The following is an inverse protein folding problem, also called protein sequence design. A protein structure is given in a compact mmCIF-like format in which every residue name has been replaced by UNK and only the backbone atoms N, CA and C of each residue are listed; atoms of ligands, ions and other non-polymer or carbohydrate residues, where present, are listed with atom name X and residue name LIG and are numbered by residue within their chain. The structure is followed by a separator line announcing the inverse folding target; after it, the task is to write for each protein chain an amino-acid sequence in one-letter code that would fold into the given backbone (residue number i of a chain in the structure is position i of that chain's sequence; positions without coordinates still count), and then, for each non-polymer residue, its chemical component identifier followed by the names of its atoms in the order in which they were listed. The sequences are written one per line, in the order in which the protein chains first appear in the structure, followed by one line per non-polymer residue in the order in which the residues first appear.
data_IF_638129344520
#
_entry.id   IF_638129344520
#
_cell.length_a   1.000
_cell.length_b   1.000
_cell.length_c   1.000
_cell.angle_alpha   90.00
_cell.angle_beta   90.00
_cell.angle_gamma   90.00
#
_symmetry.space_group_name_H-M   'P 1'
#
loop_
_entity.id
_entity.type
_entity.pdbx_description
1 polymer ?
#
# COMPACT_ATOMS: atom_id res chain seq x y z
N UNK A 1 12.00 6.09 6.26
CA UNK A 1 12.69 6.51 7.45
C UNK A 1 12.16 7.59 8.10
N UNK A 2 11.11 7.51 8.78
CA UNK A 2 10.12 8.65 9.70
C UNK A 2 9.44 8.27 10.66
N UNK A 3 10.38 6.82 11.28
CA UNK A 3 9.48 6.36 12.45
C UNK A 3 10.30 7.73 13.53
N UNK A 4 9.04 7.92 13.90
CA UNK A 4 9.76 9.12 15.06
C UNK A 4 10.06 8.46 16.07
N UNK A 5 11.02 8.64 16.82
CA UNK A 5 11.33 8.04 18.78
C UNK A 5 10.14 8.26 19.39
N UNK A 6 9.90 7.14 20.12
CA UNK A 6 8.68 6.77 20.08
C UNK A 6 7.92 8.21 21.66
N UNK A 7 7.52 9.32 21.50
CA UNK A 7 6.71 10.16 22.79
C UNK A 7 7.43 9.81 23.68
N UNK A 8 8.14 10.25 24.67
CA UNK A 8 8.65 9.82 26.11
C UNK A 8 6.92 10.11 27.25
N UNK A 9 7.36 9.06 27.81
CA UNK A 9 5.33 8.64 28.42
C UNK A 9 4.39 8.00 27.59
N UNK A 10 4.29 7.59 26.84
CA UNK A 10 3.55 6.23 25.79
C UNK A 10 4.19 5.15 26.62
N UNK A 11 2.95 4.49 27.28
CA UNK A 11 3.01 3.04 27.45
C UNK A 11 3.12 1.77 26.23
N UNK A 12 4.28 1.03 26.50
CA UNK A 12 4.15 0.14 25.04
C UNK A 12 5.68 -0.19 24.83
N UNK A 13 5.54 -1.00 23.66
CA UNK A 13 7.16 -1.40 23.15
C UNK A 13 7.07 -0.59 22.11
N UNK A 14 8.08 -0.10 21.53
CA UNK A 14 8.34 0.03 19.90
C UNK A 14 9.33 -0.98 19.25
N UNK A 15 8.66 -1.35 18.04
CA UNK A 15 10.11 -2.30 17.82
C UNK A 15 9.27 -2.06 15.89
N UNK A 16 10.53 -2.49 15.62
CA UNK A 16 10.43 -2.28 13.71
C UNK A 16 9.65 -3.08 13.05
N UNK A 17 9.47 -4.46 13.90
CA UNK A 17 8.87 -5.73 12.75
C UNK A 17 8.10 -6.26 13.93
N UNK A 18 6.57 -6.10 13.98
CA UNK A 18 5.82 -6.86 15.18
C UNK A 18 4.91 -8.18 14.26
N UNK A 19 5.26 -9.34 14.83
CA UNK A 19 4.75 -10.17 14.93
C UNK A 19 3.61 -11.08 15.43
N UNK A 20 2.55 -11.09 14.50
CA UNK A 20 1.36 -12.00 14.90
C UNK A 20 0.98 -13.08 14.06
N UNK A 21 1.26 -14.58 15.15
CA UNK A 21 1.14 -15.55 13.85
C UNK A 21 1.31 -15.65 12.72
N UNK A 22 0.93 -15.68 11.81
CA UNK A 22 1.31 -15.71 10.39
C UNK A 22 1.00 -13.83 9.56
N UNK A 23 1.32 -12.79 10.82
CA UNK A 23 1.47 -12.05 10.34
C UNK A 23 2.48 -11.04 10.34
N UNK A 24 2.67 -10.33 9.84
CA UNK A 24 3.94 -9.59 9.72
C UNK A 24 4.23 -8.17 9.48
N UNK A 25 4.04 -7.37 10.85
CA UNK A 25 3.66 -5.78 10.40
C UNK A 25 5.38 -5.11 10.80
N UNK A 26 5.36 -4.31 9.72
CA UNK A 26 6.36 -3.13 9.96
C UNK A 26 6.39 -2.39 8.76
N UNK A 27 6.71 -0.88 9.01
CA UNK A 27 6.44 0.67 8.68
C UNK A 27 6.84 0.18 7.04
N UNK A 28 8.12 0.34 7.05
CA UNK A 28 8.19 0.13 5.53
C UNK A 28 7.94 -1.72 4.68
N UNK A 29 7.84 -0.93 3.38
CA UNK A 29 7.48 -2.92 2.49
C UNK A 29 8.75 -3.51 1.95
N UNK A 30 8.99 -4.74 2.52
CA UNK A 30 10.42 -5.21 2.17
C UNK A 30 9.90 -5.74 0.77
N UNK A 31 11.00 -5.31 -0.27
CA UNK A 31 11.26 -6.04 -1.98
C UNK A 31 10.93 -7.46 -1.58
N UNK A 32 10.16 -7.46 -2.45
CA UNK A 32 9.64 -9.56 -2.79
C UNK A 32 11.52 -10.22 -3.78
N UNK A 33 11.44 -10.63 -3.25
CA UNK A 33 12.79 -11.86 -3.19
C UNK A 33 13.22 -12.28 -2.11
N UNK A 34 14.03 -12.80 -2.19
CA UNK A 34 14.89 -13.40 -0.86
C UNK A 34 14.57 -13.09 0.37
N UNK A 35 14.23 -13.57 1.20
CA UNK A 35 14.28 -13.19 2.98
C UNK A 35 12.59 -12.76 2.66
N UNK A 36 11.95 -12.49 1.72
CA UNK A 36 10.59 -11.78 2.14
C UNK A 36 9.59 -13.03 2.30
N UNK A 37 8.89 -12.97 3.75
CA UNK A 37 7.75 -13.56 4.23
C UNK A 37 6.44 -13.36 3.63
N UNK A 38 5.45 -13.98 3.25
CA UNK A 38 4.00 -14.26 3.35
C UNK A 38 3.58 -13.48 4.44
N UNK A 39 2.42 -13.10 4.85
CA UNK A 39 1.82 -12.37 5.64
C UNK A 39 1.98 -10.76 5.99
N UNK A 40 2.51 -10.33 4.98
CA UNK A 40 3.32 -8.92 5.27
C UNK A 40 2.08 -7.89 5.46
N UNK A 41 1.82 -6.84 6.25
CA UNK A 41 1.40 -5.68 6.79
C UNK A 41 2.19 -4.44 6.47
N UNK A 42 2.46 -3.62 5.59
CA UNK A 42 3.45 -2.57 5.53
C UNK A 42 2.79 -1.15 5.19
N UNK A 43 2.97 -0.15 6.06
CA UNK A 43 2.66 1.13 5.82
C UNK A 43 3.82 2.21 4.61
N UNK A 44 4.24 2.98 5.22
CA UNK A 44 5.17 3.82 4.51
C UNK A 44 4.97 4.63 3.12
N UNK A 45 4.71 3.84 1.91
CA UNK A 45 3.85 4.15 0.72
C UNK A 45 2.79 5.30 0.84
N UNK A 46 1.71 4.67 1.48
CA UNK A 46 -0.05 5.57 1.74
C UNK A 46 -0.34 5.21 0.42
N UNK A 47 -0.86 4.08 -0.15
CA UNK A 47 -1.58 3.24 -1.34
C UNK A 47 -2.84 4.44 -1.88
N UNK A 48 -2.78 4.96 -3.13
CA UNK A 48 -3.77 5.49 -3.71
C UNK A 48 -4.42 4.97 -5.12
N UNK A 49 -5.36 4.64 -5.32
CA UNK A 49 -5.90 3.86 -6.90
C UNK A 49 -6.04 5.26 -7.59
N UNK A 50 -6.16 4.98 -9.06
CA UNK A 50 -6.96 5.70 -9.85
C UNK A 50 -7.04 4.78 -10.83
N UNK A 51 -8.34 4.89 -11.63
CA UNK A 51 -9.20 4.76 -12.55
C UNK A 51 -10.57 6.03 -13.51
N UNK A 52 -10.28 5.80 -14.69
CA UNK A 52 -11.66 6.06 -14.96
C UNK A 52 -12.78 5.47 -15.09
N UNK A 53 -13.79 6.13 -14.46
CA UNK A 53 -15.23 5.80 -14.47
C UNK A 53 -16.33 6.93 -14.71
N UNK A 54 -17.34 5.89 -15.84
CA UNK A 54 -18.47 7.49 -16.37
C UNK A 54 -17.62 8.54 -16.77
N UNK A 55 -16.96 8.64 -17.47
CA UNK A 55 -15.80 9.19 -18.29
C UNK A 55 -15.44 10.43 -17.30
N UNK A 56 -15.22 10.40 -15.85
CA UNK A 56 -14.43 10.73 -14.69
C UNK A 56 -13.01 9.98 -14.64
N UNK A 57 -12.16 10.83 -13.70
CA UNK A 57 -11.05 10.12 -13.29
C UNK A 57 -11.09 9.97 -11.65
N UNK A 58 -11.39 9.05 -10.90
CA UNK A 58 -11.25 8.90 -9.72
C UNK A 58 -10.11 8.76 -8.92
N UNK A 59 -9.52 9.51 -8.18
CA UNK A 59 -8.48 9.10 -7.00
C UNK A 59 -8.79 8.69 -5.72
N UNK A 60 -8.84 7.66 -5.10
CA UNK A 60 -9.03 7.50 -3.53
C UNK A 60 -7.79 6.84 -3.14
N UNK A 61 -7.76 6.82 -1.59
CA UNK A 61 -6.76 6.26 -0.63
C UNK A 61 -7.35 4.72 -1.21
N UNK A 62 -6.46 3.95 -1.05
CA UNK A 62 -6.79 2.16 -1.43
C UNK A 62 -6.12 1.26 -0.34
N UNK A 63 -6.10 0.08 0.25
CA UNK A 63 -5.26 -1.27 0.59
C UNK A 63 -4.95 -1.73 -0.55
N UNK A 64 -3.71 -1.62 -0.85
CA UNK A 64 -3.62 -2.71 -2.46
C UNK A 64 -2.50 -3.98 -1.30
N UNK A 65 -3.20 -5.17 -1.96
CA UNK A 65 -2.96 -6.61 -1.93
C UNK A 65 -2.71 -7.21 -2.98
N UNK A 66 -1.81 -8.55 -2.46
CA UNK A 66 -1.96 -10.04 -3.26
C UNK A 66 -2.17 -11.14 -2.54
N UNK A 67 -1.76 -12.43 -2.32
CA UNK A 67 -2.27 -13.26 -2.08
C UNK A 67 -0.76 -13.50 -0.75
N UNK A 68 -0.11 -12.65 -0.97
CA UNK A 68 1.42 -12.75 0.46
C UNK A 68 1.74 -10.86 0.98
N UNK A 69 0.91 -10.43 0.92
CA UNK A 69 1.25 -8.96 1.34
C UNK A 69 -0.29 -8.45 1.15
N UNK A 70 -0.06 -6.59 2.41
CA UNK A 70 -0.77 -5.94 2.05
C UNK A 70 -0.08 -4.97 2.24
N UNK A 71 -0.17 -3.78 1.48
CA UNK A 71 0.18 -2.05 1.85
C UNK A 71 -1.08 -1.26 2.31
N UNK A 72 -1.15 -0.37 3.01
CA UNK A 72 -1.80 0.24 4.02
C UNK A 72 -2.08 1.71 3.36
N UNK A 73 -3.34 2.19 3.15
CA UNK A 73 -3.44 3.35 3.46
C UNK A 73 -2.88 4.52 4.43
N UNK A 74 -2.61 5.56 4.35
CA UNK A 74 -2.48 6.71 5.87
C UNK A 74 -3.58 6.41 6.06
N UNK A 75 -3.15 6.40 7.70
CA UNK A 75 -4.67 6.71 8.39
C UNK A 75 -5.16 8.12 8.47
N UNK A 76 -4.15 9.16 8.56
CA UNK A 76 -4.54 10.58 8.73
C UNK A 76 -4.79 10.97 6.95
N UNK A 77 -4.90 12.14 7.14
CA UNK A 77 -5.71 13.21 6.09
C UNK A 77 -4.52 14.01 5.63
N UNK A 78 -3.43 14.06 6.20
CA UNK A 78 -2.55 15.02 5.95
C UNK A 78 -0.94 14.48 5.87
N UNK A 79 -1.18 13.38 5.31
CA UNK A 79 0.02 12.45 4.54
C UNK A 79 -0.69 12.18 3.21
N UNK A 80 0.69 12.45 2.28
CA UNK A 80 0.41 11.96 1.28
C UNK A 80 -0.05 10.60 0.57
N UNK A 81 -0.21 10.16 -0.31
CA UNK A 81 -1.14 9.00 -1.12
C UNK A 81 -0.02 8.29 -2.53
N UNK A 82 0.95 7.91 -2.38
CA UNK A 82 1.72 7.27 -4.18
C UNK A 82 0.35 6.57 -4.73
N UNK A 83 0.33 6.66 -5.78
CA UNK A 83 -0.29 5.87 -6.98
C UNK A 83 0.02 4.63 -6.49
N UNK A 84 -0.53 3.27 -6.75
CA UNK A 84 -0.27 2.06 -6.93
C UNK A 84 0.29 1.60 -8.29
N UNK A 85 0.18 2.37 -9.22
CA UNK A 85 1.10 2.29 -10.78
C UNK A 85 2.39 3.35 -10.73
N UNK A 86 3.08 3.62 -9.49
CA UNK A 86 4.19 4.51 -9.07
C UNK A 86 5.27 3.32 -9.53
N UNK A 87 6.34 3.82 -9.70
CA UNK A 87 8.10 3.03 -9.69
C UNK A 87 8.10 2.33 -8.44
N UNK A 88 7.97 3.11 -7.11
CA UNK A 88 7.67 2.39 -5.68
C UNK A 88 7.16 0.91 -5.34
N UNK A 89 6.36 1.13 -6.18
CA UNK A 89 5.43 -0.27 -6.14
C UNK A 89 6.04 -1.65 -6.78
N UNK A 90 7.14 -1.57 -7.71
CA UNK A 90 7.39 -2.11 -9.05
C UNK A 90 8.76 -3.00 -8.12
N UNK A 91 7.91 -4.73 -8.18
CA UNK A 91 8.88 -5.62 -7.07
C UNK A 91 8.59 -5.48 -6.22
N UNK A 92 7.09 -5.45 -5.23
CA UNK A 92 6.41 -5.60 -4.15
C UNK A 92 5.45 -6.53 -4.25
N UNK A 93 4.90 -6.72 -5.62
CA UNK A 93 3.64 -7.98 -5.60
C UNK A 93 4.39 -8.86 -6.54
N UNK A 94 3.04 -10.36 -7.10
CA UNK A 94 3.64 -11.08 -7.78
C UNK A 94 3.01 -10.60 -9.20
N UNK A 95 4.12 -9.79 -9.69
CA UNK A 95 4.26 -9.06 -10.83
C UNK A 95 2.65 -7.68 -10.98
N UNK A 96 1.61 -8.15 -12.15
CA UNK A 96 0.85 -7.83 -11.97
C UNK A 96 -0.24 -8.27 -11.37
N UNK A 97 -0.44 -9.48 -10.60
CA UNK A 97 -1.39 -10.37 -9.67
C UNK A 97 -2.05 -9.43 -8.06
N UNK A 98 -2.20 -8.10 -8.43
CA UNK A 98 -2.57 -7.61 -7.07
C UNK A 98 -3.78 -6.61 -7.56
N UNK A 99 -4.47 -5.95 -6.37
CA UNK A 99 -5.88 -5.51 -6.29
C UNK A 99 -5.51 -4.41 -5.42
N UNK A 100 -6.51 -3.26 -6.19
CA UNK A 100 -6.51 -2.09 -4.92
C UNK A 100 -8.15 -1.99 -4.83
N UNK A 101 -8.05 -2.32 -3.28
CA UNK A 101 -9.46 -2.10 -2.20
C UNK A 101 -9.69 -0.44 -2.30
N UNK A 102 -10.60 0.27 -3.07
CA UNK A 102 -10.80 1.48 -3.38
C UNK A 102 -11.01 2.06 -1.87
N UNK A 103 -11.05 2.58 -1.34
CA UNK A 103 -12.09 3.27 -0.43
C UNK A 103 -12.68 4.54 0.00
N UNK A 104 -14.14 4.36 -0.17
CA UNK A 104 -15.03 5.35 -0.46
C UNK A 104 -15.70 5.70 0.62
N UNK A 105 -16.55 7.05 0.90
CA UNK A 105 -17.48 7.60 1.42
C UNK A 105 -18.27 6.03 2.36
N UNK A 106 -18.80 5.44 1.92
CA UNK A 106 -19.82 4.02 2.18
C UNK A 106 -20.01 2.87 1.31
N UNK A 107 -18.45 2.97 0.62
CA UNK A 107 -18.34 1.42 0.07
C UNK A 107 -16.77 1.68 0.03
N UNK A 108 -16.40 0.07 0.05
CA UNK A 108 -15.29 -0.46 -0.50
C UNK A 108 -15.50 -1.38 -2.22
N UNK A 109 -14.46 -1.12 -2.99
CA UNK A 109 -14.20 -1.33 -4.42
C UNK A 109 -13.33 -2.56 -4.63
N UNK A 110 -12.78 -3.64 -4.96
CA UNK A 110 -11.80 -4.25 -5.66
C UNK A 110 -11.80 -4.19 -6.85
N UNK A 111 -10.22 -3.47 -7.17
CA UNK A 111 -10.19 -3.01 -8.46
C UNK A 111 -8.83 -3.93 -8.77
N UNK A 112 -8.64 -4.53 -10.12
CA UNK A 112 -7.91 -5.70 -10.70
C UNK A 112 -6.96 -4.00 -11.13
N UNK A 113 -5.64 -4.53 -10.59
CA UNK A 113 -4.36 -4.10 -11.18
C UNK A 113 -4.41 -3.57 -12.72
N UNK A 114 -4.85 -3.91 -13.82
CA UNK A 114 -5.03 -3.84 -15.17
C UNK A 114 -5.83 -2.71 -15.24
N UNK A 115 -6.93 -2.33 -14.64
CA UNK A 115 -7.68 -0.81 -14.68
C UNK A 115 -7.43 0.14 -13.74
N UNK A 116 -6.23 -0.01 -13.36
CA UNK A 116 -5.33 1.33 -12.58
C UNK A 116 -5.28 1.94 -13.49
N UNK A 117 -5.40 3.03 -13.66
CA UNK A 117 -4.39 4.60 -14.16
C UNK A 117 -3.57 5.31 -13.47
N UNK A 118 -2.47 5.50 -13.99
CA UNK A 118 -1.02 5.78 -13.75
C UNK A 118 -1.02 7.79 -13.32
N UNK A 119 -0.73 8.00 -12.86
CA UNK A 119 -0.11 9.66 -12.77
C UNK A 119 -0.17 10.58 -14.01
N UNK A 120 1.04 9.99 -14.84
CA UNK A 120 1.71 9.95 -15.89
C UNK A 120 1.42 8.84 -16.79
N UNK A 121 1.64 8.78 -17.94
CA UNK A 121 1.84 7.99 -18.94
C UNK A 121 3.44 7.25 -18.52
N UNK A 122 3.58 5.98 -18.20
CA UNK A 122 4.72 5.53 -18.13
C UNK A 122 5.21 4.81 -19.87
N UNK A 123 6.42 5.34 -19.70
CA UNK A 123 6.67 4.90 -21.13
C UNK A 123 7.06 3.45 -21.58
N UNK A 124 7.95 3.21 -22.47
CA UNK A 124 7.77 1.67 -22.81
C UNK A 124 8.71 0.88 -22.06
N UNK A 125 8.57 -0.13 -21.76
CA UNK A 125 9.09 -0.97 -20.73
C UNK A 125 9.90 -1.92 -21.70
#
# INVERSE_FOLDING_TARGET
NHDPTPPTGLPGAVMEIFRDANLIMRHEPMMRGAGFEAGELAGHLHPCAKLRQRGRNLRCRCFVHDAARAILPAFGALTGSLNVRDAAFDGLFDGTQYQAVMVGAARLAAIQQKRLLPDRARGPR
#
